data_IF_584086011531
#
_entry.id   IF_584086011531
#
_cell.length_a   1.000
_cell.length_b   1.000
_cell.length_c   1.000
_cell.angle_alpha   90.00
_cell.angle_beta   90.00
_cell.angle_gamma   90.00
#
_symmetry.space_group_name_H-M   'P 1'
#
loop_
_entity.id
_entity.type
_entity.pdbx_description
1 polymer ?
#
# COMPACT_ATOMS: atom_id res chain seq x y z
N UNK A 1 18.21 -77.21 -14.48
CA UNK A 1 16.99 -77.08 -13.21
C UNK A 1 17.43 -75.55 -12.45
N UNK A 2 16.27 -74.60 -13.03
CA UNK A 2 16.64 -73.26 -12.46
C UNK A 2 16.30 -72.90 -11.33
N UNK A 3 16.94 -72.09 -10.87
CA UNK A 3 17.24 -72.05 -9.34
C UNK A 3 16.32 -70.53 -9.10
N UNK A 4 15.08 -70.46 -8.56
CA UNK A 4 14.68 -69.51 -8.08
C UNK A 4 15.15 -68.36 -7.28
N UNK A 5 16.28 -67.58 -7.68
CA UNK A 5 16.77 -66.73 -6.76
C UNK A 5 15.83 -65.63 -5.59
N UNK A 6 14.64 -65.63 -6.26
CA UNK A 6 13.96 -64.33 -5.43
C UNK A 6 13.20 -65.16 -4.08
N UNK A 7 13.50 -66.79 -4.37
CA UNK A 7 12.88 -67.22 -3.01
C UNK A 7 13.65 -67.46 -1.57
N UNK A 8 15.05 -66.96 -1.80
CA UNK A 8 16.05 -66.96 -0.91
C UNK A 8 16.19 -65.67 -0.38
N UNK A 9 15.81 -64.71 -0.97
CA UNK A 9 16.17 -63.12 -0.37
C UNK A 9 14.75 -63.00 0.42
N UNK A 10 13.87 -63.30 0.11
CA UNK A 10 12.62 -63.71 1.13
C UNK A 10 12.79 -64.71 2.24
N UNK A 11 13.90 -65.44 2.73
CA UNK A 11 14.11 -66.21 3.72
C UNK A 11 15.35 -65.36 4.26
N UNK A 12 15.96 -65.06 4.10
CA UNK A 12 17.12 -64.57 4.77
C UNK A 12 16.92 -63.16 6.08
N UNK A 13 16.67 -63.94 7.05
CA UNK A 13 16.80 -63.20 8.44
C UNK A 13 17.91 -61.82 8.80
N UNK A 14 18.49 -62.35 8.25
CA UNK A 14 19.40 -61.30 8.62
C UNK A 14 19.75 -59.89 7.57
N UNK A 15 19.12 -60.23 6.48
CA UNK A 15 18.59 -59.15 5.28
C UNK A 15 17.74 -58.57 5.64
N UNK A 16 16.82 -58.60 6.41
CA UNK A 16 15.35 -57.64 6.96
C UNK A 16 15.48 -56.76 7.86
N UNK A 17 16.72 -57.16 8.76
CA UNK A 17 16.98 -56.25 9.43
C UNK A 17 17.73 -54.81 8.50
N UNK A 18 18.49 -55.45 7.66
CA UNK A 18 19.26 -54.26 6.73
C UNK A 18 18.33 -53.85 5.64
N UNK A 19 17.01 -54.19 5.71
CA UNK A 19 16.18 -53.91 4.29
C UNK A 19 14.95 -52.43 5.62
N UNK A 20 15.05 -52.56 6.15
CA UNK A 20 13.95 -52.05 7.42
C UNK A 20 14.36 -50.64 7.90
N UNK A 21 15.99 -50.34 7.44
CA UNK A 21 16.65 -49.20 7.49
C UNK A 21 16.35 -48.49 6.62
N UNK A 22 16.43 -49.15 5.54
CA UNK A 22 16.13 -48.50 4.18
C UNK A 22 15.02 -47.78 4.34
N UNK A 23 13.72 -49.13 4.43
CA UNK A 23 12.51 -48.39 4.16
C UNK A 23 12.12 -47.28 5.40
N UNK A 24 12.77 -47.13 6.39
CA UNK A 24 12.57 -46.15 7.46
C UNK A 24 13.14 -44.72 6.49
N UNK A 25 13.93 -44.80 6.26
CA UNK A 25 14.78 -43.62 5.75
C UNK A 25 14.33 -43.19 4.47
N UNK A 26 13.83 -44.37 3.25
CA UNK A 26 13.00 -44.16 2.23
C UNK A 26 11.71 -42.83 2.63
N UNK A 27 11.18 -43.52 3.81
CA UNK A 27 9.74 -43.33 4.28
C UNK A 27 10.49 -41.53 4.61
N UNK A 28 10.91 -41.06 5.57
CA UNK A 28 11.42 -39.83 5.85
C UNK A 28 11.57 -39.18 5.06
N UNK A 29 12.93 -39.78 3.43
CA UNK A 29 12.76 -39.10 2.37
C UNK A 29 11.50 -39.05 1.28
N UNK A 30 10.89 -39.52 1.90
CA UNK A 30 9.23 -39.37 1.00
C UNK A 30 8.71 -38.50 1.30
N UNK A 31 8.53 -38.21 3.22
CA UNK A 31 8.03 -37.29 3.96
C UNK A 31 8.67 -35.75 3.67
N UNK A 32 9.88 -35.57 3.73
CA UNK A 32 10.79 -34.41 3.38
C UNK A 32 10.57 -34.02 1.74
N UNK A 33 10.20 -34.64 1.02
CA UNK A 33 9.68 -34.17 -0.38
C UNK A 33 8.05 -33.84 -0.35
N UNK A 34 7.42 -34.63 0.35
CA UNK A 34 6.00 -33.86 0.30
C UNK A 34 5.92 -32.62 1.32
N UNK A 35 6.85 -32.52 2.22
CA UNK A 35 6.42 -31.28 2.63
C UNK A 35 7.38 -30.18 1.96
N UNK A 36 8.10 -30.19 1.48
CA UNK A 36 8.79 -29.29 0.48
C UNK A 36 7.83 -28.87 -0.46
N UNK A 37 6.22 -29.54 -0.65
CA UNK A 37 5.67 -29.01 -1.76
C UNK A 37 4.49 -28.60 -0.75
N UNK A 38 4.22 -28.31 0.08
CA UNK A 38 3.60 -27.88 1.38
C UNK A 38 4.14 -26.64 1.37
N UNK A 39 5.76 -26.63 2.21
CA UNK A 39 6.04 -25.41 2.26
C UNK A 39 6.05 -24.60 1.25
N UNK A 40 6.84 -24.50 -0.08
CA UNK A 40 6.94 -24.34 -1.08
C UNK A 40 5.53 -23.30 -2.01
N UNK A 41 4.04 -24.36 -1.08
CA UNK A 41 3.00 -23.57 -1.69
C UNK A 41 2.90 -22.46 -0.34
N UNK A 42 2.96 -22.45 0.93
CA UNK A 42 2.28 -21.77 1.71
C UNK A 42 3.21 -20.13 1.90
N UNK A 43 4.61 -20.63 1.12
CA UNK A 43 5.91 -19.51 1.26
C UNK A 43 5.90 -18.70 -0.09
N UNK A 44 4.96 -19.38 -0.88
CA UNK A 44 4.73 -18.67 -1.86
C UNK A 44 3.34 -17.63 -2.22
N UNK A 45 2.54 -18.06 -1.07
CA UNK A 45 1.06 -16.96 -0.77
C UNK A 45 1.56 -16.50 -0.15
N UNK A 46 2.25 -16.59 1.12
CA UNK A 46 2.35 -15.20 1.79
C UNK A 46 3.45 -14.17 1.28
N UNK A 47 4.97 -14.99 0.28
CA UNK A 47 5.22 -13.86 -1.02
C UNK A 47 4.35 -13.15 -1.34
N UNK A 48 3.51 -13.94 -2.00
CA UNK A 48 2.17 -12.99 -3.31
C UNK A 48 2.00 -11.89 -2.88
N UNK A 49 0.91 -12.29 -0.98
CA UNK A 49 0.24 -11.60 -0.26
C UNK A 49 1.24 -10.35 0.60
N UNK A 50 2.41 -10.64 0.72
CA UNK A 50 3.68 -9.72 1.20
C UNK A 50 3.46 -8.68 -0.30
N UNK A 51 3.83 -9.15 -1.13
CA UNK A 51 4.26 -8.53 -2.55
C UNK A 51 3.10 -7.63 -2.73
N UNK A 52 1.74 -7.90 -2.46
CA UNK A 52 0.38 -7.45 -2.91
C UNK A 52 0.63 -6.13 -1.83
N UNK A 53 0.97 -6.34 -0.61
CA UNK A 53 0.24 -4.96 0.21
C UNK A 53 1.62 -4.29 0.39
N UNK A 54 2.87 -4.86 -0.12
CA UNK A 54 3.69 -3.56 -0.85
C UNK A 54 3.58 -2.91 -2.37
N UNK A 55 2.44 -3.25 -2.40
CA UNK A 55 2.44 -2.27 -3.93
C UNK A 55 1.33 -1.48 -4.00
N UNK A 56 0.44 -2.30 -2.73
CA UNK A 56 -0.91 -1.45 -2.35
C UNK A 56 -0.42 -0.39 -1.52
N UNK A 57 0.49 -0.39 -0.58
CA UNK A 57 1.07 0.46 -0.21
C UNK A 57 1.38 1.75 -0.75
N UNK A 58 0.64 3.31 -0.69
CA UNK A 58 1.23 4.35 -1.08
C UNK A 58 2.50 4.88 -0.26
N UNK A 59 3.55 5.57 -0.96
CA UNK A 59 4.64 6.17 -0.78
C UNK A 59 4.10 7.17 0.42
N UNK A 60 3.05 7.87 -0.28
CA UNK A 60 2.63 8.87 0.75
C UNK A 60 2.02 8.59 2.37
N UNK A 61 1.77 7.31 2.37
CA UNK A 61 1.47 7.17 4.08
C UNK A 61 2.64 6.23 4.78
N UNK A 62 3.65 6.10 4.45
CA UNK A 62 4.59 5.43 5.07
C UNK A 62 5.17 5.76 6.25
N UNK A 63 5.42 4.49 7.35
CA UNK A 63 5.31 4.72 8.53
C UNK A 63 6.47 5.21 8.98
N UNK A 64 7.85 5.10 8.08
CA UNK A 64 9.39 5.35 8.74
C UNK A 64 9.91 6.73 8.04
N UNK A 65 9.02 7.44 7.00
CA UNK A 65 8.91 8.70 6.69
C UNK A 65 8.45 9.32 8.00
N UNK A 66 9.59 10.26 8.57
CA UNK A 66 9.03 11.26 9.77
C UNK A 66 7.85 12.46 9.16
N UNK A 67 6.89 11.82 8.11
CA UNK A 67 5.89 12.64 7.38
C UNK A 67 4.44 12.12 9.03
N UNK A 68 4.20 13.42 9.12
CA UNK A 68 3.16 13.62 9.79
C UNK A 68 2.04 13.72 8.29
N UNK A 69 1.37 12.51 8.50
CA UNK A 69 0.05 12.50 7.54
C UNK A 69 -0.66 13.96 7.22
N UNK A 70 -0.74 14.63 6.63
CA UNK A 70 -0.89 16.09 5.90
C UNK A 70 0.06 16.60 5.68
N UNK A 71 1.47 16.66 5.08
CA UNK A 71 2.50 17.35 4.64
C UNK A 71 1.87 17.67 3.13
N UNK A 72 1.11 16.83 2.44
CA UNK A 72 1.11 17.14 1.07
C UNK A 72 -0.34 17.25 0.86
N UNK A 73 -1.14 17.29 -1.05
CA UNK A 73 -2.38 17.25 -1.39
C UNK A 73 -2.31 16.12 -2.36
N UNK A 74 -2.53 15.01 -2.05
CA UNK A 74 -2.20 14.06 -3.00
C UNK A 74 -1.01 13.52 -3.26
N UNK A 75 -0.43 13.82 -4.72
CA UNK A 75 1.35 13.71 -4.57
C UNK A 75 1.85 14.70 -4.25
N UNK A 76 1.48 16.47 -4.40
CA UNK A 76 2.48 16.81 -4.92
C UNK A 76 2.48 17.93 -2.92
N UNK A 77 3.70 18.32 -2.39
CA UNK A 77 3.63 18.92 -1.02
C UNK A 77 3.00 20.09 -1.16
N UNK A 78 3.20 20.92 0.48
CA UNK A 78 2.48 21.94 1.14
C UNK A 78 3.57 23.04 0.28
N UNK A 79 3.27 24.29 0.00
CA UNK A 79 3.80 25.24 -0.25
C UNK A 79 4.14 25.73 0.56
N UNK A 80 3.86 25.87 1.59
CA UNK A 80 3.87 26.73 3.31
C UNK A 80 3.80 25.48 4.02
N UNK A 81 4.82 24.87 4.57
CA UNK A 81 4.95 24.65 5.94
C UNK A 81 5.28 25.00 7.11
N UNK A 82 5.00 26.22 7.32
CA UNK A 82 5.26 27.52 8.48
C UNK A 82 4.20 27.39 9.12
N UNK A 83 4.04 26.26 10.00
CA UNK A 83 3.41 25.81 11.41
C UNK A 83 2.12 25.55 11.17
N UNK A 84 1.44 25.32 10.00
CA UNK A 84 0.49 24.25 8.79
C UNK A 84 1.04 23.29 8.39
N UNK A 85 -0.22 22.59 8.91
CA UNK A 85 -0.51 20.79 8.25
C UNK A 85 -1.74 20.86 7.38
N UNK A 86 -1.50 20.09 6.34
CA UNK A 86 -2.80 19.75 5.58
C UNK A 86 -4.19 19.11 6.38
N UNK A 87 -3.33 18.83 7.48
CA UNK A 87 -4.74 18.49 8.20
C UNK A 87 -5.11 19.49 9.71
N UNK A 88 -4.82 20.49 9.54
CA UNK A 88 -4.84 21.82 10.07
C UNK A 88 -5.82 22.66 9.03
N UNK A 89 -5.39 22.98 7.44
CA UNK A 89 -6.07 23.33 6.51
C UNK A 89 -8.02 22.27 6.58
N UNK A 90 -7.22 21.21 6.49
CA UNK A 90 -8.55 20.31 6.62
C UNK A 90 -9.38 20.14 7.41
N UNK A 91 -8.71 20.85 8.88
CA UNK A 91 -10.05 20.82 10.27
C UNK A 91 -10.78 22.13 9.87
N UNK A 92 -9.76 23.38 9.43
CA UNK A 92 -10.72 24.53 9.08
C UNK A 92 -11.81 24.18 7.65
N UNK A 93 -11.75 23.67 6.57
CA UNK A 93 -12.40 22.83 5.89
C UNK A 93 -13.98 22.14 6.11
N UNK A 94 -13.76 20.98 7.32
CA UNK A 94 -14.80 20.22 7.90
C UNK A 94 -16.17 21.12 8.52
N UNK A 95 -15.83 22.27 8.70
CA UNK A 95 -16.86 23.09 9.41
C UNK A 95 -18.40 23.90 8.23
N UNK A 96 -17.88 23.74 6.76
CA UNK A 96 -18.45 23.78 5.91
C UNK A 96 -19.36 23.12 5.19
N UNK A 97 -20.62 23.30 5.14
CA UNK A 97 -21.36 22.69 4.15
C UNK A 97 -20.74 22.38 2.32
N UNK A 98 -21.62 21.40 2.21
CA UNK A 98 -20.95 20.73 0.64
C UNK A 98 -21.63 22.56 -0.33
N UNK A 99 -22.37 22.99 -0.08
CA UNK A 99 -22.46 24.10 -0.97
C UNK A 99 -21.50 24.89 -0.43
N UNK A 100 -21.39 25.56 0.61
CA UNK A 100 -20.16 26.91 1.25
C UNK A 100 -18.60 25.67 0.76
N UNK A 101 -18.45 24.79 0.90
CA UNK A 101 -17.43 24.34 0.06
C UNK A 101 -17.11 24.85 -1.04
N UNK A 102 -18.01 24.74 -2.07
CA UNK A 102 -17.76 25.24 -3.60
C UNK A 102 -18.09 26.40 -3.66
N UNK A 103 -18.22 27.00 -2.91
CA UNK A 103 -18.65 28.74 -2.90
C UNK A 103 -17.13 29.33 -2.26
N UNK A 104 -16.82 29.08 -1.11
CA UNK A 104 -15.10 29.27 -1.04
C UNK A 104 -14.20 28.64 -1.58
N UNK A 105 -14.34 27.69 -2.57
CA UNK A 105 -13.46 26.86 -3.68
C UNK A 105 -13.32 28.27 -4.39
N UNK A 106 -14.46 28.70 -5.52
CA UNK A 106 -14.34 29.46 -6.01
C UNK A 106 -14.05 31.32 -5.58
N UNK A 107 -14.31 31.43 -4.18
CA UNK A 107 -14.11 32.64 -3.98
C UNK A 107 -12.35 32.99 -3.89
N UNK A 108 -11.52 31.61 -3.54
CA UNK A 108 -10.36 31.40 -3.38
C UNK A 108 -9.21 31.27 -5.01
N UNK A 109 -10.38 30.83 -5.76
CA UNK A 109 -9.53 31.21 -7.15
C UNK A 109 -10.04 32.78 -7.90
N UNK A 110 -10.84 32.98 -7.56
CA UNK A 110 -11.72 34.63 -7.69
C UNK A 110 -10.48 35.60 -6.90
N UNK A 111 -9.78 34.92 -6.11
CA UNK A 111 -8.82 35.98 -5.28
C UNK A 111 -9.48 37.06 -4.12
N UNK A 112 -10.72 36.45 -4.21
CA UNK A 112 -11.83 37.17 -2.66
C UNK A 112 -11.70 36.41 -1.33
N UNK A 113 -11.04 35.80 -1.30
CA UNK A 113 -10.87 35.31 0.43
C UNK A 113 -10.33 36.63 1.40
N UNK A 114 -10.47 36.68 2.33
CA UNK A 114 -10.30 37.59 3.09
C UNK A 114 -8.91 37.65 4.15
N UNK A 115 -8.51 36.25 4.01
CA UNK A 115 -7.35 35.92 4.25
C UNK A 115 -5.70 35.00 3.79
N UNK A 116 -6.12 35.93 2.60
CA UNK A 116 -4.72 35.47 1.63
C UNK A 116 -3.42 36.34 2.32
N UNK A 117 -2.62 35.39 2.72
CA UNK A 117 -1.59 36.37 3.49
C UNK A 117 0.13 36.39 2.36
N UNK A 118 -0.14 35.19 1.77
CA UNK A 118 0.32 34.73 0.74
C UNK A 118 -0.38 34.23 -0.39
N UNK A 119 0.54 33.52 -1.57
CA UNK A 119 0.36 33.38 -3.05
C UNK A 119 0.18 31.91 -2.68
N UNK A 120 1.40 31.85 -1.93
CA UNK A 120 1.64 29.73 -1.43
C UNK A 120 0.21 29.41 -0.72
N UNK A 121 0.03 29.98 0.10
CA UNK A 121 -1.27 29.67 1.40
C UNK A 121 -2.60 29.88 0.53
N UNK A 122 -2.78 30.77 -0.34
CA UNK A 122 -4.25 30.04 -1.29
C UNK A 122 -4.14 28.84 -2.12
N UNK A 123 -2.86 28.31 -3.10
CA UNK A 123 -3.10 27.06 -3.38
C UNK A 123 -3.00 25.90 -2.58
N UNK A 124 -2.39 26.10 -1.53
CA UNK A 124 -2.53 24.81 -0.21
C UNK A 124 -4.18 24.99 0.26
N UNK A 125 -5.03 26.21 0.34
CA UNK A 125 -6.15 26.23 1.04
C UNK A 125 -7.41 25.83 -0.47
N UNK A 126 -6.31 25.75 -1.63
CA UNK A 126 -7.17 25.16 -2.58
C UNK A 126 -7.04 23.82 -2.75
N UNK A 127 -5.91 23.59 -2.26
CA UNK A 127 -5.68 21.55 -2.34
C UNK A 127 -6.81 21.05 -0.94
N UNK A 128 -6.69 21.61 0.05
CA UNK A 128 -7.50 21.53 1.20
C UNK A 128 -9.11 21.16 0.49
N UNK A 129 -9.85 22.54 0.06
CA UNK A 129 -10.87 22.36 -0.40
C UNK A 129 -11.31 21.36 -1.67
N UNK A 130 -10.51 21.27 -2.12
CA UNK A 130 -10.27 20.08 -3.22
C UNK A 130 -10.02 18.99 -3.03
N UNK A 131 -9.36 18.46 -1.62
CA UNK A 131 -9.54 17.15 -1.28
C UNK A 131 -10.63 16.79 -0.33
N UNK A 132 -11.37 17.83 0.53
CA UNK A 132 -12.61 17.56 1.10
C UNK A 132 -13.72 17.07 0.22
N UNK A 133 -14.12 18.11 -0.60
CA UNK A 133 -15.01 18.23 -1.97
C UNK A 133 -15.07 16.59 -2.82
N UNK A 134 -13.63 16.04 -2.85
CA UNK A 134 -13.51 14.53 -2.74
C UNK A 134 -14.21 13.29 -2.18
N UNK A 135 -13.48 13.58 -1.04
CA UNK A 135 -13.91 13.02 0.29
C UNK A 135 -15.28 12.62 0.63
N UNK A 136 -16.04 14.30 0.08
CA UNK A 136 -17.35 13.73 0.28
C UNK A 136 -18.74 13.61 -1.16
N UNK A 137 -17.72 13.13 -2.01
CA UNK A 137 -17.84 13.20 -3.48
C UNK A 137 -18.88 14.62 -3.70
N UNK A 138 -18.67 15.74 -3.72
CA UNK A 138 -18.86 16.94 -4.28
C UNK A 138 -18.19 17.43 -5.20
N UNK A 139 -18.98 17.26 -6.30
CA UNK A 139 -17.45 17.94 -7.95
C UNK A 139 -17.15 18.71 -7.46
N UNK A 140 -16.14 18.84 -8.36
CA UNK A 140 -15.35 20.01 -8.22
C UNK A 140 -15.49 21.03 -9.38
N UNK A 141 -15.90 22.20 -9.09
CA UNK A 141 -16.34 23.43 -10.47
C UNK A 141 -15.07 23.33 -11.44
N UNK A 142 -15.91 23.13 -12.56
CA UNK A 142 -14.67 23.29 -14.24
C UNK A 142 -14.46 24.17 -14.48
N UNK A 143 -13.46 24.61 -14.83
CA UNK A 143 -12.68 25.88 -15.43
C UNK A 143 -11.72 26.65 -14.46
N UNK A 144 -11.29 25.81 -13.33
CA UNK A 144 -10.41 26.28 -12.49
C UNK A 144 -9.51 25.54 -12.90
N UNK A 145 -8.18 26.05 -12.53
CA UNK A 145 -7.06 25.23 -12.38
C UNK A 145 -6.92 24.50 -11.20
N UNK A 146 -6.33 22.90 -11.18
CA UNK A 146 -6.17 22.06 -9.87
C UNK A 146 -5.47 22.12 -9.49
N UNK A 147 -5.19 21.93 -7.97
CA UNK A 147 -3.58 22.30 -7.19
C UNK A 147 -3.01 21.78 -7.63
N UNK A 148 -2.69 20.48 -8.44
CA UNK A 148 -1.46 20.24 -8.98
C UNK A 148 -1.15 21.52 -10.55
N UNK A 149 -2.09 22.11 -10.70
CA UNK A 149 -1.44 22.57 -11.74
C UNK A 149 -0.87 24.10 -11.46
N UNK A 150 -1.50 24.12 -10.42
CA UNK A 150 -1.55 25.34 -9.50
C UNK A 150 0.28 25.62 -9.06
N UNK A 151 -0.17 24.10 -8.09
CA UNK A 151 1.59 23.58 -7.24
C UNK A 151 2.88 23.74 -8.73
N UNK A 152 2.40 23.40 -9.92
CA UNK A 152 3.60 23.12 -10.86
C UNK A 152 3.97 24.65 -11.17
N UNK A 153 2.69 25.58 -11.56
CA UNK A 153 2.92 26.68 -12.05
C UNK A 153 3.78 27.87 -10.65
N UNK A 154 3.58 27.66 -9.53
CA UNK A 154 4.54 27.94 -7.97
C UNK A 154 5.87 27.32 -7.80
N UNK A 155 5.94 26.31 -8.72
CA UNK A 155 7.53 25.58 -8.44
C UNK A 155 8.57 25.68 -9.39
N UNK A 156 7.86 25.87 -10.64
CA UNK A 156 8.51 25.99 -11.72
C UNK A 156 9.00 27.25 -12.20
#
# INVERSE_FOLDING_TARGET
>A
MSTPYGRTFLQDEQGAVTVDWVVLTAAIVGLGLATMTAVSGGVGGLSGEIATELAEMDVVDSPFAGASAGSNWGSNPLLNTSGVTAERYASWTSGYSDAELVEVYEAYHNGAHPTMLDPGDRVDSIGALEADMISRGVDIPSGNPSYNDMYDAYTG
#
